data_IF_317144627493
#
_entry.id   IF_317144627493
#
_cell.length_a   1.000
_cell.length_b   1.000
_cell.length_c   1.000
_cell.angle_alpha   90.00
_cell.angle_beta   90.00
_cell.angle_gamma   90.00
#
_symmetry.space_group_name_H-M   'P 1'
#
loop_
_entity.id
_entity.type
_entity.pdbx_description
1 polymer ?
#
# COMPACT_ATOMS: atom_id res chain seq x y z
N UNK A 1 -18.36 -27.72 19.97
CA UNK A 1 -18.28 -26.54 21.03
C UNK A 1 -16.96 -25.47 21.27
N UNK A 2 -17.10 -24.59 20.55
CA UNK A 2 -15.95 -23.52 20.56
C UNK A 2 -16.67 -22.53 19.91
N UNK A 3 -17.93 -21.81 20.49
CA UNK A 3 -18.22 -20.66 20.08
C UNK A 3 -17.26 -19.26 19.72
N UNK A 4 -17.47 -18.71 18.85
CA UNK A 4 -16.58 -17.19 18.52
C UNK A 4 -18.17 -16.45 18.55
N UNK A 5 -18.21 -15.60 19.44
CA UNK A 5 -18.96 -14.67 19.51
C UNK A 5 -18.17 -13.02 19.61
N UNK A 6 -18.36 -12.55 18.18
CA UNK A 6 -17.84 -11.05 18.53
C UNK A 6 -18.43 -10.43 17.07
N UNK A 7 -19.87 -10.26 17.16
CA UNK A 7 -20.27 -8.89 16.23
C UNK A 7 -20.82 -8.15 17.29
N UNK A 8 -20.57 -7.38 18.70
CA UNK A 8 -20.84 -6.23 19.31
C UNK A 8 -19.67 -5.44 19.51
N UNK A 9 -19.81 -4.06 19.11
CA UNK A 9 -18.95 -2.88 20.30
C UNK A 9 -17.51 -3.00 20.82
N UNK A 10 -16.74 -3.92 20.82
CA UNK A 10 -15.25 -4.68 21.29
C UNK A 10 -14.73 -4.90 20.44
N UNK A 11 -14.57 -4.72 19.32
CA UNK A 11 -13.84 -5.42 18.14
C UNK A 11 -12.18 -5.11 17.90
N UNK A 12 -12.18 -4.21 19.06
CA UNK A 12 -10.65 -3.12 18.52
C UNK A 12 -9.93 -3.62 19.84
N UNK A 13 -10.69 -4.06 20.96
CA UNK A 13 -9.94 -4.95 21.66
C UNK A 13 -9.40 -6.14 21.77
N UNK A 14 -10.12 -6.78 20.95
CA UNK A 14 -9.48 -8.24 20.48
C UNK A 14 -8.36 -8.17 19.47
N UNK A 15 -8.15 -7.16 19.00
CA UNK A 15 -7.00 -6.57 17.62
C UNK A 15 -5.66 -6.70 18.81
N UNK A 16 -6.05 -5.73 19.87
CA UNK A 16 -4.94 -4.99 20.60
C UNK A 16 -4.06 -6.10 21.38
N UNK A 17 -5.25 -7.24 22.07
CA UNK A 17 -5.06 -8.06 23.26
C UNK A 17 -3.95 -9.29 21.78
N UNK A 18 -4.52 -9.42 20.45
CA UNK A 18 -3.76 -10.08 19.20
C UNK A 18 -2.60 -9.52 19.24
N UNK A 19 -2.44 -8.10 18.99
CA UNK A 19 -0.71 -7.43 18.34
C UNK A 19 -0.12 -7.75 19.95
N UNK A 20 -0.34 -7.62 21.57
CA UNK A 20 0.43 -7.39 22.51
C UNK A 20 1.10 -9.02 22.37
N UNK A 21 0.17 -9.99 22.41
CA UNK A 21 0.73 -11.69 21.88
C UNK A 21 1.60 -12.05 20.98
N UNK A 22 0.99 -10.97 20.04
CA UNK A 22 2.38 -11.19 19.20
C UNK A 22 3.53 -10.64 19.12
N UNK A 23 3.60 -9.47 19.77
CA UNK A 23 4.72 -8.69 20.00
C UNK A 23 5.51 -9.34 21.52
N UNK A 24 4.81 -10.10 22.35
CA UNK A 24 5.74 -11.17 23.40
C UNK A 24 6.05 -12.07 23.06
N UNK A 25 6.40 -12.49 22.45
CA UNK A 25 6.50 -13.77 21.23
C UNK A 25 7.58 -13.76 19.74
N UNK A 26 8.03 -12.46 19.87
CA UNK A 26 8.98 -11.87 18.67
C UNK A 26 10.19 -11.76 19.29
N UNK A 27 10.61 -13.03 19.12
CA UNK A 27 12.33 -12.68 19.14
C UNK A 27 13.07 -12.90 17.78
N UNK A 28 12.26 -12.59 16.82
CA UNK A 28 12.65 -12.35 15.54
C UNK A 28 13.69 -10.85 15.08
N UNK A 29 14.71 -10.72 15.16
CA UNK A 29 15.66 -9.54 14.09
C UNK A 29 15.36 -9.23 13.33
N UNK A 30 14.74 -8.21 12.99
CA UNK A 30 14.00 -7.12 11.67
C UNK A 30 15.17 -7.47 10.89
N UNK A 31 15.12 -8.73 9.45
CA UNK A 31 16.05 -8.69 8.94
C UNK A 31 15.02 -8.22 7.75
N UNK A 32 15.85 -7.06 6.84
CA UNK A 32 15.48 -6.59 5.58
C UNK A 32 14.98 -8.00 4.37
N UNK A 33 14.24 -7.50 3.44
CA UNK A 33 14.38 -8.55 2.29
C UNK A 33 15.47 -8.84 1.27
N UNK A 34 15.63 -8.00 1.82
CA UNK A 34 17.47 -7.93 0.58
C UNK A 34 18.33 -7.10 1.05
N UNK A 35 19.81 -7.18 0.96
CA UNK A 35 20.56 -6.47 1.87
C UNK A 35 21.16 -4.91 0.48
N UNK A 36 21.88 -4.11 1.07
CA UNK A 36 21.60 -2.62 0.00
C UNK A 36 22.75 -2.54 -1.26
N UNK A 37 23.76 -3.87 -1.22
CA UNK A 37 24.90 -4.05 -1.91
C UNK A 37 24.26 -4.56 -3.65
N UNK A 38 23.39 -5.42 -3.19
CA UNK A 38 23.07 -6.02 -4.14
C UNK A 38 22.95 -5.09 -5.77
N UNK A 39 22.68 -5.90 -6.71
CA UNK A 39 22.57 -5.29 -8.10
C UNK A 39 20.77 -4.89 -7.92
N UNK A 40 21.03 -3.39 -8.90
CA UNK A 40 19.26 -3.27 -8.93
C UNK A 40 18.42 -3.98 -9.63
N UNK A 41 18.70 -4.94 -10.20
CA UNK A 41 17.50 -6.18 -10.87
C UNK A 41 17.39 -6.59 -9.82
N UNK A 42 18.09 -7.62 -9.18
CA UNK A 42 18.27 -8.69 -7.84
C UNK A 42 17.12 -7.71 -6.83
N UNK A 43 17.30 -6.52 -6.38
CA UNK A 43 16.42 -6.13 -5.57
C UNK A 43 14.98 -5.68 -6.33
N UNK A 44 14.53 -5.71 -7.19
CA UNK A 44 13.16 -5.97 -8.13
C UNK A 44 12.86 -6.82 -8.35
N UNK A 45 14.03 -7.98 -8.33
CA UNK A 45 13.25 -9.73 -8.57
C UNK A 45 12.90 -9.96 -7.00
N UNK A 46 13.51 -9.72 -5.98
CA UNK A 46 13.10 -10.09 -4.56
C UNK A 46 12.15 -9.17 -4.27
N UNK A 47 11.85 -8.25 -4.62
CA UNK A 47 10.71 -7.82 -4.00
C UNK A 47 9.04 -7.91 -5.40
N UNK A 48 9.77 -8.10 -6.57
CA UNK A 48 8.08 -8.88 -7.42
C UNK A 48 7.98 -10.61 -6.76
N UNK A 49 9.00 -11.27 -6.12
CA UNK A 49 8.97 -12.27 -6.34
C UNK A 49 8.43 -12.11 -4.40
N UNK A 50 8.27 -11.54 -3.79
CA UNK A 50 7.70 -11.37 -2.50
C UNK A 50 5.99 -10.71 -2.62
N UNK A 51 5.78 -10.21 -3.83
CA UNK A 51 4.45 -10.40 -4.42
C UNK A 51 4.00 -11.63 -5.26
N UNK A 52 4.64 -12.64 -5.01
CA UNK A 52 4.39 -13.83 -5.85
C UNK A 52 4.49 -14.13 -7.47
N UNK A 53 5.24 -12.89 -8.24
CA UNK A 53 6.13 -13.01 -9.75
C UNK A 53 6.52 -14.05 -9.47
N UNK A 54 6.75 -14.78 -10.67
CA UNK A 54 7.39 -15.97 -11.34
C UNK A 54 9.13 -15.37 -12.38
N UNK A 55 8.81 -14.18 -12.64
CA UNK A 55 9.97 -13.71 -13.28
C UNK A 55 9.63 -12.13 -13.03
N UNK A 56 10.39 -10.79 -13.76
CA UNK A 56 10.68 -9.63 -14.14
C UNK A 56 10.71 -9.48 -15.59
N UNK A 57 9.98 -8.68 -15.98
CA UNK A 57 10.28 -8.39 -17.95
C UNK A 57 9.63 -6.78 -18.09
N UNK A 58 10.32 -6.39 -19.02
CA UNK A 58 9.76 -5.02 -19.27
C UNK A 58 9.02 -5.11 -20.36
N UNK A 59 7.27 -4.58 -20.18
CA UNK A 59 6.59 -4.76 -21.20
C UNK A 59 4.98 -4.15 -20.71
N UNK A 60 3.77 -3.73 -21.47
CA UNK A 60 3.63 -3.42 -21.08
C UNK A 60 1.89 -3.61 -20.55
N UNK A 61 2.05 -5.09 -20.57
CA UNK A 61 1.12 -5.66 -20.02
C UNK A 61 0.14 -5.90 -18.64
N UNK A 62 -1.16 -5.35 -18.49
CA UNK A 62 -1.67 -5.57 -17.06
C UNK A 62 -2.58 -6.30 -16.50
N UNK A 63 -2.43 -6.52 -15.59
CA UNK A 63 -3.39 -7.76 -14.88
C UNK A 63 -2.76 -8.41 -13.56
N UNK A 64 -3.67 -8.72 -12.53
CA UNK A 64 -2.78 -9.13 -11.39
C UNK A 64 -3.33 -10.69 -10.97
N UNK A 65 -2.87 -11.73 -11.69
CA UNK A 65 -2.64 -13.05 -12.04
C UNK A 65 -1.70 -13.18 -10.90
N UNK A 66 -2.04 -14.77 -10.30
CA UNK A 66 -0.46 -15.64 -9.48
C UNK A 66 0.26 -16.19 -10.50
N UNK A 67 1.90 -15.98 -10.33
CA UNK A 67 2.70 -16.59 -11.30
C UNK A 67 2.82 -15.86 -12.59
N UNK A 68 2.47 -14.84 -12.79
CA UNK A 68 2.59 -13.45 -13.46
C UNK A 68 4.28 -13.29 -13.26
N UNK A 69 4.43 -12.30 -14.80
CA UNK A 69 5.44 -12.15 -15.18
C UNK A 69 5.60 -10.09 -14.60
N UNK A 70 6.54 -9.63 -13.79
CA UNK A 70 6.25 -7.85 -13.15
C UNK A 70 6.75 -7.47 -14.66
N UNK A 71 5.77 -6.28 -15.07
CA UNK A 71 6.20 -5.23 -16.06
C UNK A 71 6.64 -3.84 -15.85
N UNK A 72 8.21 -3.82 -16.20
CA UNK A 72 9.28 -2.66 -15.51
C UNK A 72 8.59 -1.60 -16.56
N UNK A 73 8.02 -0.57 -16.51
CA UNK A 73 8.20 0.47 -17.91
C UNK A 73 9.35 1.55 -17.96
N UNK A 74 9.97 1.81 -16.62
CA UNK A 74 10.56 3.12 -15.87
C UNK A 74 10.96 2.57 -14.86
N UNK A 75 11.83 3.21 -14.51
CA UNK A 75 12.74 3.45 -13.12
C UNK A 75 13.22 4.77 -12.97
N UNK A 76 12.71 5.03 -11.95
CA UNK A 76 13.50 6.45 -11.38
C UNK A 76 13.64 6.70 -10.21
N UNK A 77 15.17 7.50 -9.86
CA UNK A 77 15.71 7.80 -8.65
C UNK A 77 15.15 8.74 -7.82
N UNK A 78 15.21 8.86 -6.56
CA UNK A 78 14.81 9.81 -6.21
C UNK A 78 16.17 10.16 -4.83
N UNK A 79 17.23 10.83 -5.75
CA UNK A 79 18.32 11.00 -4.85
C UNK A 79 18.54 11.88 -3.70
N UNK A 80 17.46 12.52 -3.76
CA UNK A 80 16.91 12.94 -2.29
C UNK A 80 16.50 12.07 -1.05
N UNK A 81 15.86 11.29 -1.63
CA UNK A 81 15.19 10.41 -0.58
C UNK A 81 16.33 8.81 -0.29
N UNK A 82 17.13 8.79 -0.96
CA UNK A 82 17.99 7.85 -1.19
C UNK A 82 17.45 6.35 -1.57
N UNK A 83 16.64 6.28 -2.53
CA UNK A 83 15.78 5.22 -3.09
C UNK A 83 15.98 5.68 -4.49
N UNK A 84 15.43 4.14 -4.99
CA UNK A 84 15.07 3.98 -6.76
C UNK A 84 13.52 3.69 -6.59
N UNK A 85 12.71 4.06 -7.41
CA UNK A 85 11.59 3.01 -7.76
C UNK A 85 11.57 3.15 -9.32
N UNK A 86 10.78 1.56 -9.42
CA UNK A 86 10.16 1.37 -10.64
C UNK A 86 8.96 1.08 -10.34
N UNK A 87 8.65 1.84 -12.12
CA UNK A 87 7.26 2.30 -12.57
C UNK A 87 6.61 1.27 -13.12
N UNK A 88 5.78 0.58 -12.64
CA UNK A 88 4.93 -0.31 -13.16
C UNK A 88 3.83 -0.32 -14.08
N UNK A 89 3.48 1.14 -13.89
CA UNK A 89 2.27 1.39 -14.70
C UNK A 89 2.03 3.24 -14.30
N UNK A 90 1.17 3.64 -15.53
CA UNK A 90 0.99 5.15 -15.39
C UNK A 90 0.46 5.50 -13.76
N UNK A 91 2.02 6.34 -13.08
CA UNK A 91 1.27 6.84 -12.07
C UNK A 91 0.78 8.15 -12.00
N UNK A 92 -0.34 8.93 -11.84
CA UNK A 92 -0.84 9.73 -12.16
C UNK A 92 -0.04 10.98 -10.67
N UNK A 93 0.50 11.01 -10.97
CA UNK A 93 1.39 12.60 -10.23
C UNK A 93 0.22 13.49 -9.45
N UNK A 94 -0.89 14.18 -10.28
CA UNK A 94 -1.34 15.06 -9.66
C UNK A 94 -3.43 14.38 -10.32
N UNK A 95 -4.15 14.31 -9.15
CA UNK A 95 -5.09 13.80 -9.49
C UNK A 95 -5.87 14.75 -9.61
N UNK A 96 -6.93 14.52 -10.83
CA UNK A 96 -8.25 15.22 -11.36
C UNK A 96 -9.17 15.50 -10.30
N UNK A 97 -10.02 16.29 -10.83
CA UNK A 97 -11.25 16.18 -10.18
C UNK A 97 -12.28 15.38 -10.87
N UNK A 98 -13.02 15.02 -10.17
CA UNK A 98 -14.46 13.70 -10.94
C UNK A 98 -15.33 14.79 -11.51
N UNK A 99 -16.12 14.25 -12.03
CA UNK A 99 -17.29 14.64 -12.92
C UNK A 99 -18.18 15.30 -12.02
N UNK A 100 -18.18 15.20 -11.38
CA UNK A 100 -19.03 16.15 -10.38
C UNK A 100 -17.73 16.10 -8.63
N UNK A 101 -16.93 17.29 -8.82
CA UNK A 101 -16.37 17.73 -7.24
C UNK A 101 -17.69 18.31 -6.06
N UNK A 102 -16.86 17.71 -5.20
CA UNK A 102 -17.06 17.92 -3.72
C UNK A 102 -17.08 19.48 -3.69
N UNK A 103 -16.83 20.55 -3.96
CA UNK A 103 -17.32 21.59 -3.98
C UNK A 103 -18.49 22.33 -4.46
N UNK A 104 -19.50 21.61 -5.14
CA UNK A 104 -21.06 21.48 -5.38
C UNK A 104 -21.54 21.23 -4.17
N UNK A 105 -21.34 20.43 -3.27
CA UNK A 105 -22.00 20.05 -1.50
C UNK A 105 -21.42 20.91 -0.65
N UNK A 106 -20.40 21.67 -0.80
CA UNK A 106 -19.92 22.17 0.82
C UNK A 106 -20.29 23.54 0.23
N UNK A 107 -20.96 23.89 1.49
CA UNK A 107 -21.32 25.25 1.90
C UNK A 107 -20.69 25.39 3.65
N UNK A 108 -21.09 26.96 3.60
CA UNK A 108 -21.07 27.41 5.13
C UNK A 108 -22.39 27.47 6.22
N UNK A 109 -22.59 26.96 6.75
CA UNK A 109 -24.37 27.79 7.42
C UNK A 109 -23.56 29.37 8.01
N UNK A 110 -24.25 30.33 7.36
CA UNK A 110 -23.77 31.61 7.72
C UNK A 110 -24.07 31.98 9.22
N UNK A 111 -25.08 31.14 9.35
CA UNK A 111 -25.37 31.26 11.34
C UNK A 111 -24.82 30.82 11.97
N UNK A 112 -24.69 28.95 11.69
CA UNK A 112 -24.23 28.54 12.92
C UNK A 112 -22.45 28.08 12.57
N UNK A 113 -22.44 28.48 11.55
CA UNK A 113 -20.34 28.85 11.10
C UNK A 113 -20.60 26.92 10.93
N UNK A 114 -21.20 26.07 10.56
CA UNK A 114 -20.46 24.63 10.10
C UNK A 114 -20.53 24.60 8.90
N UNK A 115 -19.21 23.73 8.74
CA UNK A 115 -19.18 23.46 6.72
C UNK A 115 -20.13 22.38 6.98
N UNK A 116 -20.92 22.50 5.91
CA UNK A 116 -21.52 21.05 5.08
C UNK A 116 -20.78 20.41 4.20
N UNK A 117 -20.89 19.43 3.95
CA UNK A 117 -20.25 18.05 2.95
C UNK A 117 -18.73 18.10 2.93
N UNK A 118 -18.27 18.39 4.16
CA UNK A 118 -16.66 18.26 4.75
C UNK A 118 -17.26 16.77 5.73
N UNK A 119 -16.67 15.60 5.35
CA UNK A 119 -17.11 14.11 6.06
C UNK A 119 -15.61 13.85 6.79
#
# INVERSE_FOLDING_TARGET
MADLPICTSNSQFDLGIAVQKACENVTLAFRFLYPLDISIKEKIEAIAGSYGASGVEYSEQKGAPTGFVLPIRDVKASVGAGFIYPLVGTMSTMSGLPTRPCFFDIDVDATTGKVLGLS
#
